data_IF_272704716028
#
_entry.id   IF_272704716028
#
_cell.length_a   1.000
_cell.length_b   1.000
_cell.length_c   1.000
_cell.angle_alpha   90.00
_cell.angle_beta   90.00
_cell.angle_gamma   90.00
#
_symmetry.space_group_name_H-M   'P 1'
#
loop_
_entity.id
_entity.type
_entity.pdbx_description
1 polymer ?
#
# COMPACT_ATOMS: atom_id res chain seq x y z
N UNK A 1 4.47 -13.14 0.96
CA UNK A 1 4.58 -12.98 1.73
C UNK A 1 5.71 -11.96 2.32
N UNK A 2 5.37 -11.26 3.03
CA UNK A 2 6.39 -9.55 3.44
C UNK A 2 6.09 -10.31 5.23
N UNK A 3 7.70 -9.87 5.29
CA UNK A 3 7.81 -9.86 7.17
C UNK A 3 7.66 -8.39 7.83
N UNK A 4 7.44 -8.26 8.81
CA UNK A 4 7.73 -7.06 9.36
C UNK A 4 9.01 -6.83 9.62
N UNK A 5 9.87 -5.51 9.87
CA UNK A 5 10.63 -5.94 10.44
C UNK A 5 11.43 -6.51 11.55
N UNK A 6 12.43 -6.77 12.03
CA UNK A 6 13.32 -7.33 12.93
C UNK A 6 14.01 -6.56 13.93
N UNK A 7 14.07 -5.25 13.41
CA UNK A 7 14.37 -3.89 14.43
C UNK A 7 13.86 -3.36 15.38
N UNK A 8 12.04 -4.02 15.48
CA UNK A 8 11.16 -3.22 16.47
C UNK A 8 10.95 -2.03 15.88
N UNK A 9 10.55 -1.82 14.14
CA UNK A 9 10.33 -0.39 13.83
C UNK A 9 9.41 -0.69 12.71
N UNK A 10 8.92 -0.18 11.75
CA UNK A 10 7.73 0.03 10.68
C UNK A 10 8.69 -0.70 9.57
N UNK A 11 9.89 -0.39 9.40
CA UNK A 11 10.48 -0.73 8.52
C UNK A 11 10.10 -2.35 7.64
N UNK A 12 10.56 -2.55 6.21
CA UNK A 12 10.28 -4.06 6.05
C UNK A 12 10.96 -4.79 6.47
N UNK A 13 10.83 -6.55 6.70
CA UNK A 13 12.29 -6.94 6.63
C UNK A 13 13.14 -6.89 5.58
N UNK A 14 13.08 -6.62 4.47
CA UNK A 14 14.33 -6.44 3.58
C UNK A 14 14.89 -4.90 3.65
N UNK A 15 14.05 -3.64 3.75
CA UNK A 15 14.75 -2.55 4.45
C UNK A 15 15.53 -2.73 5.81
N UNK A 16 14.68 -3.60 6.68
CA UNK A 16 16.21 -3.96 8.12
C UNK A 16 17.39 -5.18 7.83
N UNK A 17 16.65 -5.88 6.60
CA UNK A 17 17.77 -6.77 6.00
C UNK A 17 18.84 -5.29 5.31
N UNK A 18 18.62 -4.66 4.70
CA UNK A 18 19.27 -3.95 3.81
C UNK A 18 20.31 -3.05 4.83
N UNK A 19 19.74 -1.85 5.23
CA UNK A 19 20.19 -1.26 6.39
C UNK A 19 21.71 -2.36 7.07
N UNK A 20 21.55 -3.41 7.91
CA UNK A 20 22.00 -4.48 8.22
C UNK A 20 23.00 -4.92 7.65
N UNK A 21 23.11 -4.85 6.22
CA UNK A 21 23.92 -5.02 5.29
C UNK A 21 25.07 -4.14 5.28
N UNK A 22 24.25 -2.94 4.63
CA UNK A 22 25.35 -1.84 4.51
C UNK A 22 25.78 -1.26 5.97
N UNK A 23 25.47 -1.32 6.93
CA UNK A 23 26.63 -0.96 8.31
C UNK A 23 27.37 -2.55 8.21
N UNK A 24 27.19 -3.21 7.69
CA UNK A 24 28.32 -4.13 7.95
C UNK A 24 29.24 -4.18 6.86
N UNK A 25 29.29 -3.79 5.34
CA UNK A 25 29.80 -3.36 4.24
C UNK A 25 30.91 -2.29 5.07
N UNK A 26 30.02 -1.30 5.76
CA UNK A 26 31.05 -0.34 6.10
C UNK A 26 32.01 -0.40 7.03
N UNK A 27 31.68 -1.56 8.37
CA UNK A 27 32.75 -2.20 9.19
C UNK A 27 33.75 -2.40 8.55
N UNK A 28 33.72 -3.55 7.45
CA UNK A 28 34.38 -4.21 6.26
C UNK A 28 35.81 -3.24 6.05
N UNK A 29 34.66 -2.05 5.09
CA UNK A 29 35.14 -0.69 4.54
C UNK A 29 36.18 -0.04 5.73
N UNK A 30 36.03 -0.09 6.74
CA UNK A 30 36.37 0.52 7.62
C UNK A 30 38.34 -0.38 8.20
N UNK A 31 37.60 -1.55 7.86
CA UNK A 31 38.97 -2.77 8.12
C UNK A 31 39.96 -2.52 6.87
N UNK A 32 39.13 -2.72 5.94
CA UNK A 32 39.71 -2.42 4.70
C UNK A 32 40.81 -1.59 4.34
N UNK A 33 40.28 0.08 5.20
CA UNK A 33 41.45 1.07 5.27
C UNK A 33 42.53 0.93 6.13
N UNK A 34 42.33 -0.21 7.48
CA UNK A 34 43.06 -0.12 8.41
C UNK A 34 44.25 -1.16 7.89
N UNK A 35 43.50 -2.16 6.69
CA UNK A 35 44.57 -3.40 6.13
C UNK A 35 45.81 -2.21 5.36
N UNK A 36 45.06 -1.66 4.57
CA UNK A 36 45.73 -0.78 3.57
C UNK A 36 47.14 0.37 4.17
N UNK A 37 46.59 0.92 5.01
CA UNK A 37 47.83 1.62 5.91
C UNK A 37 48.89 0.80 6.99
N UNK A 38 48.43 -0.82 7.14
CA UNK A 38 49.30 -1.72 8.02
C UNK A 38 50.50 -2.07 6.41
N UNK A 39 49.66 -2.01 5.32
CA UNK A 39 50.66 -2.37 4.04
C UNK A 39 50.26 -3.81 3.77
N UNK A 40 48.93 -4.48 4.41
CA UNK A 40 48.29 -5.62 4.03
C UNK A 40 47.54 -5.63 2.69
N UNK A 41 47.76 -4.92 1.78
CA UNK A 41 47.21 -4.82 0.39
C UNK A 41 46.40 -6.06 -0.23
N UNK A 42 47.06 -7.35 -0.35
CA UNK A 42 46.25 -8.56 -0.21
C UNK A 42 44.86 -8.95 0.70
N UNK A 43 44.67 -8.36 1.94
CA UNK A 43 44.08 -8.96 2.87
C UNK A 43 43.10 -7.09 2.24
N UNK A 44 43.04 -6.12 1.89
CA UNK A 44 42.39 -5.13 1.65
C UNK A 44 41.55 -5.50 0.29
N UNK A 45 42.13 -5.78 -0.51
CA UNK A 45 41.33 -6.67 -1.97
C UNK A 45 40.56 -7.42 -1.70
N UNK A 46 40.68 -8.37 -0.82
CA UNK A 46 40.08 -9.58 -0.66
C UNK A 46 38.84 -9.29 0.38
N UNK A 47 38.70 -8.19 1.40
CA UNK A 47 37.96 -7.55 1.90
C UNK A 47 37.13 -6.95 0.55
N UNK A 48 37.38 -5.91 0.10
CA UNK A 48 36.99 -4.59 -0.85
C UNK A 48 36.29 -5.26 -2.07
N UNK A 49 37.07 -6.19 -2.64
CA UNK A 49 36.29 -6.85 -3.99
C UNK A 49 34.82 -7.44 -3.34
N UNK A 50 34.86 -7.93 -2.46
CA UNK A 50 33.31 -8.74 -2.22
C UNK A 50 32.13 -7.52 -1.74
N UNK A 51 32.57 -6.48 -1.12
CA UNK A 51 31.69 -5.60 -0.54
C UNK A 51 31.48 -4.58 -1.85
N UNK A 52 32.43 -4.64 -2.63
CA UNK A 52 32.11 -3.71 -4.07
C UNK A 52 31.05 -4.53 -4.52
N UNK A 53 31.58 -5.37 -4.63
CA UNK A 53 30.17 -6.70 -5.64
C UNK A 53 28.90 -6.49 -5.19
N UNK A 54 28.74 -6.92 -4.09
CA UNK A 54 27.54 -7.52 -3.53
C UNK A 54 26.80 -5.58 -3.28
N UNK A 55 27.41 -4.55 -2.85
CA UNK A 55 26.57 -3.45 -2.56
C UNK A 55 26.07 -3.08 -4.31
N UNK A 56 26.94 -3.54 -5.15
CA UNK A 56 26.39 -3.32 -6.47
C UNK A 56 25.14 -4.32 -6.93
N UNK A 57 24.92 -5.37 -6.27
CA UNK A 57 23.74 -5.95 -6.37
C UNK A 57 22.38 -5.31 -5.42
N UNK A 58 23.09 -5.05 -4.08
CA UNK A 58 21.52 -4.31 -3.38
C UNK A 58 21.56 -2.80 -3.98
N UNK A 59 22.21 -2.17 -5.08
CA UNK A 59 22.14 -0.96 -5.90
C UNK A 59 20.99 -1.31 -7.37
N UNK A 60 21.35 -2.16 -7.71
CA UNK A 60 20.64 -2.50 -8.85
C UNK A 60 18.89 -3.31 -8.28
N UNK A 61 19.34 -4.22 -7.32
CA UNK A 61 17.80 -4.87 -7.05
C UNK A 61 17.02 -4.36 -6.31
N UNK A 62 17.86 -4.01 -4.94
CA UNK A 62 17.00 -2.96 -4.03
C UNK A 62 16.14 -1.43 -3.89
N UNK A 63 17.58 -0.74 -4.34
CA UNK A 63 17.55 0.38 -4.34
C UNK A 63 16.44 0.89 -6.12
N UNK A 64 17.04 0.11 -6.95
CA UNK A 64 16.25 0.91 -8.20
C UNK A 64 15.18 0.20 -8.22
N UNK A 65 14.69 -1.07 -7.74
CA UNK A 65 13.33 -1.29 -7.37
C UNK A 65 12.48 -0.53 -6.87
N UNK A 66 13.23 0.10 -5.31
CA UNK A 66 12.45 1.35 -4.56
C UNK A 66 11.84 2.47 -5.18
N UNK A 67 12.68 2.79 -5.92
CA UNK A 67 12.91 3.97 -6.91
C UNK A 67 11.31 3.83 -8.25
N UNK A 68 11.68 2.75 -8.19
CA UNK A 68 10.31 2.33 -9.43
C UNK A 68 9.04 2.20 -8.47
N UNK A 69 8.79 1.55 -7.71
CA UNK A 69 7.98 0.99 -6.92
C UNK A 69 7.44 2.25 -6.32
N UNK A 70 7.93 3.36 -5.95
CA UNK A 70 7.94 4.90 -5.18
C UNK A 70 7.30 5.76 -6.14
N UNK A 71 7.68 5.55 -7.28
CA UNK A 71 7.41 6.42 -8.40
C UNK A 71 8.20 7.64 -8.15
N UNK A 72 9.65 7.68 -7.72
CA UNK A 72 10.38 8.83 -7.06
C UNK A 72 11.02 9.36 -8.83
N UNK A 73 11.14 8.00 -9.71
CA UNK A 73 11.64 8.78 -11.24
C UNK A 73 10.82 9.66 -11.53
N UNK A 74 9.65 9.20 -11.46
CA UNK A 74 8.31 10.00 -12.36
C UNK A 74 7.93 11.09 -11.76
N UNK A 75 7.86 11.42 -10.04
CA UNK A 75 7.68 12.28 -9.15
C UNK A 75 8.95 13.56 -9.37
N UNK A 76 9.90 13.69 -8.83
CA UNK A 76 10.97 14.60 -8.71
C UNK A 76 10.97 15.41 -9.95
N UNK A 77 10.73 15.35 -11.31
CA UNK A 77 10.90 16.63 -12.22
C UNK A 77 9.65 17.18 -11.81
N UNK A 78 8.10 16.73 -11.60
CA UNK A 78 7.31 17.25 -11.63
C UNK A 78 7.49 17.99 -10.44
N UNK A 79 8.05 17.24 -9.08
CA UNK A 79 7.97 18.42 -7.68
C UNK A 79 9.55 18.30 -6.93
N UNK A 80 10.34 19.28 -8.06
CA UNK A 80 11.79 19.35 -7.49
C UNK A 80 11.96 19.77 -6.01
N UNK A 81 10.75 20.66 -5.25
CA UNK A 81 11.13 21.21 -4.30
C UNK A 81 10.46 19.98 -2.95
N UNK A 82 10.15 18.86 -3.61
CA UNK A 82 9.54 17.97 -1.95
C UNK A 82 10.99 17.05 -1.56
N UNK A 83 10.78 17.60 -0.24
CA UNK A 83 11.73 17.23 0.97
C UNK A 83 11.94 15.80 0.98
N UNK A 84 10.86 14.60 0.67
CA UNK A 84 10.87 13.50 0.50
C UNK A 84 11.53 12.75 -0.59
N UNK A 85 11.45 13.47 -1.73
CA UNK A 85 11.87 12.72 -2.90
C UNK A 85 13.26 13.09 -2.98
N UNK A 86 13.50 14.65 -2.57
CA UNK A 86 15.13 15.26 -2.55
C UNK A 86 15.81 14.56 -1.89
N UNK A 87 15.66 14.30 -0.19
CA UNK A 87 16.00 13.11 0.24
C UNK A 87 16.43 11.98 -0.06
N UNK A 88 15.79 10.84 -0.92
CA UNK A 88 16.01 9.76 -1.77
C UNK A 88 17.13 10.07 -3.02
N UNK A 89 16.80 10.98 -3.42
CA UNK A 89 17.59 11.70 -4.30
C UNK A 89 18.78 11.93 -4.47
N UNK A 90 19.39 12.63 -3.14
CA UNK A 90 20.77 12.94 -2.45
C UNK A 90 21.27 11.49 -2.21
N UNK A 91 20.39 10.62 -1.39
CA UNK A 91 21.30 9.93 -1.07
C UNK A 91 21.59 8.91 -1.83
N UNK A 92 20.57 8.76 -3.12
CA UNK A 92 20.72 8.01 -4.36
C UNK A 92 21.98 8.87 -5.28
N UNK A 93 22.23 10.00 -5.21
CA UNK A 93 23.24 10.78 -6.19
C UNK A 93 24.79 10.40 -5.22
N UNK A 94 24.62 10.01 -3.74
CA UNK A 94 25.55 9.82 -2.86
C UNK A 94 26.33 8.32 -3.03
N UNK A 95 25.48 7.61 -3.14
CA UNK A 95 25.67 5.85 -3.07
C UNK A 95 26.01 6.18 -4.77
N UNK A 96 25.96 6.40 -5.74
CA UNK A 96 26.35 5.96 -7.36
C UNK A 96 27.71 6.51 -7.64
N UNK A 97 27.90 7.59 -6.86
CA UNK A 97 29.30 7.88 -6.74
C UNK A 97 30.28 7.65 -6.37
N UNK A 98 29.58 7.11 -4.69
CA UNK A 98 30.98 5.97 -4.18
C UNK A 98 30.93 4.56 -5.09
N UNK A 99 30.01 4.12 -5.46
CA UNK A 99 30.04 2.91 -6.15
C UNK A 99 30.77 3.02 -7.51
N UNK A 100 30.10 3.76 -8.15
CA UNK A 100 31.55 3.81 -9.41
C UNK A 100 32.56 4.50 -9.62
N UNK A 101 32.80 5.33 -7.92
CA UNK A 101 34.73 5.51 -7.61
C UNK A 101 35.12 4.15 -7.29
N UNK A 102 34.38 3.55 -6.36
CA UNK A 102 34.59 2.01 -5.82
C UNK A 102 35.19 0.98 -6.92
N UNK A 103 34.22 0.67 -7.92
CA UNK A 103 34.12 0.33 -9.26
C UNK A 103 35.64 0.73 -10.10
N UNK A 104 36.21 1.87 -10.37
CA UNK A 104 37.02 2.37 -10.92
C UNK A 104 38.47 2.27 -9.87
N UNK A 105 38.37 2.49 -8.54
CA UNK A 105 39.47 1.69 -7.74
C UNK A 105 39.36 0.14 -7.47
N UNK A 106 38.65 -0.76 -8.14
CA UNK A 106 39.01 -1.87 -7.81
C UNK A 106 39.46 -2.31 -9.26
N UNK A 107 39.25 -2.24 -10.40
CA UNK A 107 39.30 -2.08 -11.60
C UNK A 107 40.96 -1.66 -11.84
N UNK A 108 41.49 -0.34 -11.91
CA UNK A 108 42.46 0.05 -11.24
C UNK A 108 43.23 -0.40 -10.53
N UNK A 109 43.24 -0.98 -9.35
CA UNK A 109 43.73 -1.82 -8.51
C UNK A 109 44.40 -2.60 -8.96
N UNK A 110 43.59 -3.35 -9.71
CA UNK A 110 44.23 -4.85 -10.34
C UNK A 110 44.54 -4.75 -11.93
N UNK A 111 44.57 -3.81 -12.21
CA UNK A 111 45.13 -3.13 -13.51
C UNK A 111 44.24 -3.91 -14.77
N UNK A 112 43.41 -3.75 -14.67
CA UNK A 112 42.46 -3.96 -15.87
C UNK A 112 41.98 -2.13 -16.57
N UNK A 113 41.87 -0.94 -15.98
CA UNK A 113 41.58 -0.06 -16.15
C UNK A 113 43.17 0.83 -15.55
N UNK A 114 43.49 1.97 -16.55
CA UNK A 114 44.45 2.91 -16.80
C UNK A 114 45.00 3.47 -15.60
N UNK A 115 45.35 4.10 -15.17
CA UNK A 115 45.74 4.82 -13.15
C UNK A 115 46.24 5.94 -13.86
N UNK A 116 45.41 6.34 -15.35
CA UNK A 116 46.48 8.00 -15.94
C UNK A 116 45.51 9.18 -15.00
N UNK A 117 44.55 8.86 -14.34
CA UNK A 117 43.49 9.77 -13.52
C UNK A 117 44.51 10.11 -12.01
N UNK A 118 45.43 10.88 -12.02
CA UNK A 118 46.26 10.97 -10.79
C UNK A 118 46.13 10.09 -9.91
N UNK A 119 47.04 10.36 -8.58
CA UNK A 119 47.03 9.07 -7.73
C UNK A 119 46.04 7.88 -6.72
N UNK A 120 46.23 6.89 -7.16
CA UNK A 120 44.76 6.03 -6.97
C UNK A 120 44.67 6.04 -5.60
N UNK A 121 45.48 6.88 -4.53
CA UNK A 121 45.13 6.72 -3.14
C UNK A 121 44.14 7.92 -2.79
N UNK A 122 44.04 9.10 -4.08
CA UNK A 122 42.77 9.78 -3.97
C UNK A 122 41.87 9.72 -3.94
N UNK A 123 41.21 8.90 -5.11
CA UNK A 123 40.16 7.75 -5.42
C UNK A 123 39.55 6.86 -4.25
N UNK A 124 40.51 6.45 -3.69
CA UNK A 124 40.35 5.28 -2.56
C UNK A 124 39.75 6.13 -1.18
N UNK A 125 40.15 7.32 -0.88
CA UNK A 125 39.65 8.14 0.30
C UNK A 125 38.00 9.06 -0.48
N UNK A 126 38.57 9.74 -1.69
CA UNK A 126 37.19 10.29 -2.19
C UNK A 126 36.12 8.99 -1.70
N UNK A 127 36.32 7.72 -2.58
CA UNK A 127 35.32 6.26 -2.51
C UNK A 127 34.95 6.96 -0.90
N UNK A 128 35.89 6.22 -0.17
CA UNK A 128 35.43 6.60 1.53
C UNK A 128 34.65 7.48 2.04
N UNK A 129 34.98 8.62 1.59
CA UNK A 129 34.23 9.74 2.35
C UNK A 129 32.64 9.99 1.69
N UNK A 130 32.58 9.30 -0.01
CA UNK A 130 31.27 9.43 -0.09
C UNK A 130 30.37 8.53 0.56
N UNK A 131 30.90 7.15 0.04
CA UNK A 131 30.39 5.96 0.83
C UNK A 131 29.96 5.97 2.64
N UNK A 132 31.20 6.46 3.41
CA UNK A 132 30.26 7.42 4.76
C UNK A 132 28.90 8.04 4.38
N UNK A 133 29.07 9.23 3.59
CA UNK A 133 28.05 10.15 3.40
C UNK A 133 26.72 9.77 2.78
N UNK A 134 26.67 8.65 2.25
CA UNK A 134 25.84 7.83 1.97
C UNK A 134 25.21 6.83 3.18
N UNK A 135 26.11 6.21 3.68
CA UNK A 135 25.44 5.65 4.75
C UNK A 135 24.80 6.52 5.85
N UNK A 136 25.64 7.64 6.38
CA UNK A 136 25.06 8.51 7.31
C UNK A 136 23.38 9.24 6.35
N UNK A 137 23.39 9.17 5.37
CA UNK A 137 22.14 9.59 4.76
C UNK A 137 21.00 8.47 4.72
N UNK A 138 21.30 7.15 4.52
CA UNK A 138 20.68 6.33 4.64
C UNK A 138 20.31 5.16 5.74
N UNK A 139 21.15 5.98 6.98
CA UNK A 139 20.47 5.57 8.38
C UNK A 139 19.91 6.76 9.27
N UNK A 140 20.18 8.02 8.59
CA UNK A 140 19.07 9.28 8.50
C UNK A 140 17.47 9.14 7.52
N UNK A 141 17.60 8.63 6.77
CA UNK A 141 16.43 8.29 6.12
C UNK A 141 16.04 7.13 6.92
N UNK A 142 16.36 6.09 7.18
CA UNK A 142 15.72 5.13 7.54
C UNK A 142 14.92 5.58 9.11
N UNK A 143 15.91 6.32 9.57
CA UNK A 143 15.19 7.28 11.21
C UNK A 143 13.70 8.02 11.04
N UNK A 144 14.46 8.69 10.23
CA UNK A 144 12.80 9.61 10.05
C UNK A 144 11.89 8.71 9.40
N UNK A 145 12.08 7.56 8.67
CA UNK A 145 10.81 7.14 7.70
C UNK A 145 10.14 6.04 8.82
N UNK A 146 10.93 4.95 9.64
CA UNK A 146 11.10 3.81 10.29
C UNK A 146 10.82 3.73 12.00
N UNK A 147 11.57 4.90 12.45
CA UNK A 147 11.70 5.47 14.07
C UNK A 147 11.13 6.07 14.91
N UNK A 148 9.96 6.96 13.67
CA UNK A 148 8.72 7.44 14.47
C UNK A 148 7.99 6.85 15.37
N UNK A 149 8.27 7.06 16.30
CA UNK A 149 7.06 6.23 17.38
C UNK A 149 5.52 6.50 16.53
N UNK A 150 4.75 5.14 15.84
CA UNK A 150 3.57 4.63 15.10
C UNK A 150 2.93 5.09 16.69
N UNK A 151 1.76 6.48 16.70
CA UNK A 151 1.09 6.98 17.34
C UNK A 151 0.41 5.60 18.31
N UNK A 152 0.47 5.13 19.18
CA UNK A 152 -0.51 3.55 19.62
C UNK A 152 -1.96 3.94 18.89
N UNK A 153 -2.18 3.34 18.14
CA UNK A 153 -3.30 3.53 17.20
C UNK A 153 -4.53 3.76 18.76
N UNK A 154 -5.44 4.75 18.14
CA UNK A 154 -6.19 5.22 19.24
C UNK A 154 -6.87 4.23 19.83
N UNK A 155 -6.52 3.54 20.68
CA UNK A 155 -7.00 2.04 21.49
C UNK A 155 -8.37 2.13 21.73
N UNK A 156 -8.64 1.63 20.65
CA UNK A 156 -10.16 0.54 20.70
C UNK A 156 -10.69 0.88 21.56
N UNK A 157 -12.06 1.98 22.14
CA UNK A 157 -12.65 2.15 23.17
C UNK A 157 -13.23 1.31 23.53
N UNK A 158 -12.54 1.11 24.85
CA UNK A 158 -13.51 -0.65 25.30
C UNK A 158 -14.89 -0.32 25.72
N UNK A 159 -15.56 -1.02 24.98
CA UNK A 159 -16.59 -1.18 25.02
C UNK A 159 -17.42 -1.44 26.72
N UNK A 160 -17.51 -0.78 27.31
CA UNK A 160 -18.35 -0.81 28.69
C UNK A 160 -19.61 -1.38 28.38
N UNK A 161 -19.92 -2.67 28.40
CA UNK A 161 -21.54 -2.52 28.14
C UNK A 161 -21.71 -2.20 29.61
N UNK A 162 -22.74 -0.88 29.63
CA UNK A 162 -23.69 -0.36 29.88
C UNK A 162 -24.85 0.05 29.66
N UNK A 163 -25.59 -1.31 30.42
CA UNK A 163 -27.31 -1.52 30.27
C UNK A 163 -28.17 -0.09 30.39
N UNK A 164 -28.23 0.35 29.39
CA UNK A 164 -29.19 1.41 29.72
C UNK A 164 -30.34 1.51 27.90
N UNK A 165 -31.30 1.72 27.71
CA UNK A 165 -32.53 1.09 27.50
C UNK A 165 -32.94 2.37 26.95
N UNK A 166 -32.66 3.29 25.81
CA UNK A 166 -33.11 4.43 24.78
C UNK A 166 -33.07 4.40 23.36
N UNK A 167 -33.60 4.25 22.16
CA UNK A 167 -33.22 5.01 21.09
C UNK A 167 -32.22 4.13 20.04
N UNK A 168 -32.36 2.93 19.45
CA UNK A 168 -32.20 2.62 18.25
C UNK A 168 -31.93 3.90 17.25
N UNK A 169 -30.88 5.16 17.10
CA UNK A 169 -31.36 5.37 15.76
C UNK A 169 -29.80 6.33 15.10
N UNK A 170 -28.86 6.44 16.12
CA UNK A 170 -27.88 6.86 15.61
C UNK A 170 -25.97 5.64 15.92
N UNK A 171 -25.96 5.39 15.15
CA UNK A 171 -24.74 4.49 14.51
C UNK A 171 -24.37 5.40 13.51
N UNK A 172 -23.48 5.85 13.87
CA UNK A 172 -22.44 6.77 12.61
C UNK A 172 -22.34 5.57 11.23
N UNK A 173 -22.55 6.43 10.35
CA UNK A 173 -22.29 5.34 8.51
C UNK A 173 -20.72 5.26 8.73
N UNK A 174 -19.82 4.28 8.72
CA UNK A 174 -18.59 4.08 9.07
C UNK A 174 -18.08 3.83 7.54
N UNK A 175 -17.69 4.27 6.38
CA UNK A 175 -16.58 4.08 5.19
C UNK A 175 -15.30 4.21 5.07
N UNK A 176 -14.95 3.05 4.34
CA UNK A 176 -13.23 2.48 4.01
C UNK A 176 -13.11 2.98 2.90
N UNK A 177 -11.92 3.83 2.95
CA UNK A 177 -11.12 4.54 1.74
C UNK A 177 -9.74 3.65 2.06
N UNK A 178 -9.16 3.80 0.92
CA UNK A 178 -7.45 2.91 0.51
C UNK A 178 -6.58 3.86 -0.27
N UNK A 179 -5.32 4.12 0.00
CA UNK A 179 -4.34 4.53 -0.30
C UNK A 179 -3.46 3.29 -1.13
N UNK A 180 -3.86 3.42 -2.49
CA UNK A 180 -3.09 2.17 -2.75
C UNK A 180 -2.51 3.13 -4.61
N UNK A 181 -1.86 2.12 -4.78
CA UNK A 181 -0.80 3.00 -6.13
C UNK A 181 -0.65 4.45 -6.26
N UNK A 182 -0.36 5.12 -5.07
CA UNK A 182 -0.42 6.78 -4.75
C UNK A 182 -1.40 7.18 -5.12
N UNK A 183 -2.31 6.68 -4.77
CA UNK A 183 -4.29 7.13 -5.11
C UNK A 183 -4.97 7.08 -4.04
N UNK A 184 -6.05 7.62 -4.46
CA UNK A 184 -7.01 7.33 -3.02
C UNK A 184 -8.34 6.52 -3.85
N UNK A 185 -9.00 5.54 -3.10
CA UNK A 185 -9.41 4.71 -3.85
C UNK A 185 -10.85 4.67 -2.44
N UNK A 186 -11.69 4.79 -3.15
CA UNK A 186 -12.16 5.32 -4.84
C UNK A 186 -11.65 6.75 -4.95
N UNK A 187 -11.68 6.99 -6.25
CA UNK A 187 -11.32 8.18 -6.49
C UNK A 187 -12.28 9.50 -6.69
N UNK A 188 -13.33 8.98 -6.64
CA UNK A 188 -14.47 10.03 -6.52
C UNK A 188 -15.27 9.34 -5.11
N UNK A 189 -15.22 10.14 -4.00
CA UNK A 189 -16.00 9.35 -3.15
C UNK A 189 -17.15 9.95 -2.47
N UNK A 190 -18.03 9.76 -2.59
CA UNK A 190 -19.19 11.12 -1.72
C UNK A 190 -20.13 10.04 -0.54
N UNK A 191 -20.72 10.72 0.32
CA UNK A 191 -20.92 10.34 1.54
C UNK A 191 -21.51 11.08 1.88
N UNK A 192 -22.77 11.02 3.15
CA UNK A 192 -23.74 11.99 3.71
C UNK A 192 -22.87 12.33 5.15
N UNK A 193 -23.42 13.66 5.55
CA UNK A 193 -22.93 14.16 6.21
C UNK A 193 -23.43 13.57 7.59
N UNK A 194 -22.03 13.49 8.65
CA UNK A 194 -21.82 12.37 9.87
C UNK A 194 -21.42 11.11 9.92
N UNK A 195 -21.15 11.00 7.83
CA UNK A 195 -20.17 9.92 8.07
C UNK A 195 -19.08 9.62 8.97
N UNK A 196 -18.03 8.46 9.08
CA UNK A 196 -16.88 8.32 9.28
C UNK A 196 -16.41 7.72 8.69
N UNK A 197 -15.18 8.22 7.99
CA UNK A 197 -14.27 8.06 7.50
C UNK A 197 -12.95 7.35 7.76
N UNK A 198 -12.99 5.78 7.23
CA UNK A 198 -11.56 5.20 7.63
C UNK A 198 -10.84 5.00 6.37
N UNK A 199 -9.44 5.84 6.15
CA UNK A 199 -8.28 5.60 5.16
C UNK A 199 -7.55 4.63 5.88
N UNK A 200 -7.32 3.30 4.82
CA UNK A 200 -6.42 2.56 5.58
C UNK A 200 -5.48 2.71 3.95
N UNK A 201 -4.09 2.51 4.65
CA UNK A 201 -2.49 2.75 3.72
C UNK A 201 -2.63 1.14 3.21
N UNK A 202 -2.58 1.04 2.32
CA UNK A 202 -2.26 0.06 1.73
C UNK A 202 -0.62 -0.33 0.47
N UNK A 203 -0.32 0.90 0.52
CA UNK A 203 1.08 1.29 0.02
C UNK A 203 2.14 0.78 0.92
N UNK A 204 3.18 0.23 0.40
CA UNK A 204 4.65 0.23 1.41
C UNK A 204 5.03 2.29 1.52
N UNK A 205 4.43 2.81 0.56
CA UNK A 205 5.37 3.83 0.73
C UNK A 205 4.31 4.92 2.50
N UNK A 206 4.84 5.40 3.01
CA UNK A 206 4.08 5.86 3.69
C UNK A 206 3.10 7.03 3.56
N UNK A 207 1.97 7.66 4.00
CA UNK A 207 0.67 8.48 3.56
C UNK A 207 0.38 9.10 4.56
N UNK A 208 -0.31 10.06 4.50
CA UNK A 208 -1.05 11.09 5.14
C UNK A 208 -2.44 11.37 4.68
N UNK A 209 -3.36 11.90 5.29
CA UNK A 209 -4.45 12.89 4.81
C UNK A 209 -4.45 13.98 5.33
N UNK A 210 -4.24 15.26 4.23
CA UNK A 210 -4.10 16.50 4.43
C UNK A 210 -5.53 17.42 3.80
N UNK A 211 -6.66 17.61 4.07
CA UNK A 211 -7.34 19.01 4.17
C UNK A 211 -6.92 20.20 3.51
N UNK A 212 -7.05 20.86 2.26
CA UNK A 212 -6.82 21.67 1.25
C UNK A 212 -6.99 23.16 2.38
N UNK A 213 -8.07 23.09 3.49
CA UNK A 213 -8.43 24.41 4.04
C UNK A 213 -8.09 24.40 5.60
N UNK A 214 -6.95 23.14 5.61
CA UNK A 214 -6.12 22.78 7.09
C UNK A 214 -6.79 22.31 7.98
N UNK A 215 -8.33 21.82 7.72
CA UNK A 215 -9.08 21.49 9.29
C UNK A 215 -8.43 20.09 9.65
N UNK A 216 -8.33 19.04 8.77
CA UNK A 216 -7.43 18.11 9.03
C UNK A 216 -6.57 18.04 8.27
N UNK A 217 -5.29 17.85 9.59
CA UNK A 217 -3.81 17.40 8.89
C UNK A 217 -3.57 15.66 9.96
N UNK A 218 -3.62 14.50 9.02
CA UNK A 218 -2.91 13.40 9.82
C UNK A 218 -1.61 13.08 9.71
N UNK A 219 -1.15 12.27 11.41
CA UNK A 219 0.33 12.60 11.18
C UNK A 219 0.42 11.36 9.40
N UNK A 220 1.59 10.24 9.53
CA UNK A 220 2.09 9.74 8.38
C UNK A 220 1.58 8.47 8.95
N UNK A 221 0.73 7.86 8.25
CA UNK A 221 0.44 5.98 8.35
C UNK A 221 0.80 5.09 7.63
N UNK A 222 1.41 4.28 7.77
CA UNK A 222 2.50 3.44 7.31
C UNK A 222 1.42 2.11 6.76
N UNK A 223 2.11 1.38 5.72
CA UNK A 223 1.01 0.14 5.41
C UNK A 223 0.19 -0.57 6.26
N UNK A 224 -0.90 -0.96 5.88
CA UNK A 224 -2.09 -2.00 7.23
C UNK A 224 -2.60 -0.58 8.21
N UNK A 225 -1.63 0.29 8.49
CA UNK A 225 -2.38 1.35 9.27
C UNK A 225 -3.77 2.59 8.98
N UNK A 226 -3.77 2.97 9.49
CA UNK A 226 -5.52 3.37 9.39
C UNK A 226 -5.58 4.91 9.96
N UNK A 227 -6.39 5.80 9.49
CA UNK A 227 -6.92 7.19 9.74
C UNK A 227 -8.19 7.33 9.85
N UNK A 228 -8.83 7.69 10.77
CA UNK A 228 -10.19 8.10 10.50
C UNK A 228 -10.52 9.29 10.67
N UNK A 229 -11.45 10.13 10.19
CA UNK A 229 -12.13 11.47 10.43
C UNK A 229 -13.79 11.22 10.20
N UNK A 230 -14.71 12.16 10.76
CA UNK A 230 -16.09 12.36 10.34
C UNK A 230 -16.15 13.74 9.82
N UNK A 231 -16.80 13.92 9.05
CA UNK A 231 -17.29 15.29 8.16
C UNK A 231 -18.74 15.39 8.18
N UNK A 232 -18.90 16.29 9.23
CA UNK A 232 -20.36 16.36 10.11
C UNK A 232 -20.87 17.74 9.33
N UNK A 233 -20.35 18.37 8.16
CA UNK A 233 -20.65 19.30 7.22
C UNK A 233 -21.61 19.21 5.72
N UNK A 234 -21.85 19.38 5.31
CA UNK A 234 -22.41 19.28 3.69
C UNK A 234 -21.45 19.99 3.30
N UNK A 235 -20.78 19.27 1.81
CA UNK A 235 -20.17 20.27 1.31
C UNK A 235 -18.76 19.10 0.49
N UNK A 236 -18.16 20.42 -0.49
CA UNK A 236 -16.71 19.48 -1.08
C UNK A 236 -15.54 19.54 -0.38
N UNK A 237 -14.94 18.65 -0.02
CA UNK A 237 -13.49 18.78 0.78
C UNK A 237 -12.17 18.19 -0.14
N UNK A 238 -11.44 18.69 -0.74
CA UNK A 238 -10.19 18.97 -0.73
C UNK A 238 -9.46 18.04 -0.50
N UNK A 239 -8.70 16.90 -0.86
CA UNK A 239 -7.90 16.30 0.24
C UNK A 239 -6.44 15.59 -0.53
N UNK A 240 -5.91 15.62 -0.33
CA UNK A 240 -4.41 15.07 -0.48
C UNK A 240 -2.88 14.83 0.44
N UNK A 241 -2.27 13.69 0.67
CA UNK A 241 -1.23 13.64 0.56
C UNK A 241 0.00 14.17 0.41
N UNK A 242 0.11 14.73 1.86
CA UNK A 242 1.62 16.21 1.65
C UNK A 242 2.87 15.43 1.40
N UNK A 243 3.10 14.34 1.18
CA UNK A 243 3.92 13.30 0.81
C UNK A 243 4.16 12.85 -0.63
N UNK A 244 3.15 13.14 -1.35
CA UNK A 244 2.53 12.30 -2.57
C UNK A 244 1.95 13.37 -3.53
N UNK A 245 1.18 14.47 -3.42
CA UNK A 245 -0.09 15.15 -3.26
C UNK A 245 0.21 16.72 -2.80
N UNK A 246 -0.83 17.48 -3.78
CA UNK A 246 -0.57 18.74 -3.40
C UNK A 246 -1.91 19.90 -3.07
N UNK A 247 -2.20 20.84 -2.47
CA UNK A 247 -2.99 21.36 -2.48
C UNK A 247 -3.96 21.98 -4.28
N UNK A 248 -2.99 22.05 -4.61
CA UNK A 248 -3.75 22.10 -6.21
C UNK A 248 -3.97 21.08 -6.91
N UNK A 249 -4.16 19.83 -6.37
CA UNK A 249 -4.81 19.01 -6.82
C UNK A 249 -3.83 18.20 -7.74
N UNK A 250 -2.57 18.02 -7.82
CA UNK A 250 -1.59 17.47 -8.34
C UNK A 250 -1.24 16.39 -7.39
N UNK A 251 -0.54 14.86 -8.08
CA UNK A 251 -0.25 13.85 -7.32
C UNK A 251 -1.28 13.16 -6.79
N UNK A 252 -0.99 12.51 -5.65
CA UNK A 252 -1.90 11.78 -4.56
C UNK A 252 -3.14 13.00 -3.78
N UNK A 253 -4.29 13.49 -5.22
CA UNK A 253 -4.78 14.04 -3.98
C UNK A 253 -6.73 13.36 -4.86
N UNK A 254 -7.42 14.34 -3.66
CA UNK A 254 -9.12 13.33 -4.29
C UNK A 254 -9.70 14.73 -3.68
N UNK A 255 -10.90 14.66 -4.22
CA UNK A 255 -12.10 15.48 -3.58
C UNK A 255 -13.18 14.57 -2.96
N UNK A 256 -13.62 14.97 -1.93
CA UNK A 256 -14.60 13.88 -1.26
C UNK A 256 -16.12 15.04 -1.13
N UNK A 257 -17.28 14.19 -1.89
CA UNK A 257 -18.59 15.19 -1.46
C UNK A 257 -19.23 14.43 -0.13
N UNK A 258 -19.51 15.75 0.48
CA UNK A 258 -20.29 15.36 1.99
C UNK A 258 -22.26 15.87 1.63
N UNK A 259 -22.84 14.84 1.17
CA UNK A 259 -24.14 15.37 1.14
C UNK A 259 -24.92 15.60 2.13
N UNK A 260 -25.86 16.38 2.00
CA UNK A 260 -27.22 16.45 4.11
C UNK A 260 -27.45 15.06 4.12
N UNK A 261 -27.44 14.81 5.06
CA UNK A 261 -27.93 13.76 5.97
C UNK A 261 -29.51 13.63 5.75
N UNK A 262 -29.84 13.43 4.45
CA UNK A 262 -31.43 12.68 4.46
C UNK A 262 -31.68 11.38 3.52
N UNK A 263 -32.35 10.90 3.72
CA UNK A 263 -33.33 9.56 3.25
C UNK A 263 -33.11 9.63 1.65
N UNK A 264 -32.75 10.69 1.11
CA UNK A 264 -32.64 10.93 -0.66
C UNK A 264 -31.32 10.69 -0.65
N UNK A 265 -30.40 11.39 -0.65
CA UNK A 265 -29.31 11.61 -0.33
C UNK A 265 -28.57 10.23 -0.08
N UNK A 266 -28.91 10.03 1.27
CA UNK A 266 -28.08 8.85 1.91
C UNK A 266 -28.70 7.39 0.62
N UNK A 267 -29.78 7.27 -0.44
CA UNK A 267 -29.98 6.43 -1.62
C UNK A 267 -29.47 6.48 -2.62
N UNK A 268 -29.13 8.00 -2.52
CA UNK A 268 -27.80 8.69 -3.71
C UNK A 268 -26.72 7.68 -3.61
N UNK A 269 -26.01 7.85 -2.33
CA UNK A 269 -24.74 7.25 -2.57
C UNK A 269 -25.10 5.84 -2.13
N UNK A 270 -25.70 5.54 -1.80
CA UNK A 270 -26.06 4.20 -1.79
C UNK A 270 -26.48 3.25 -3.11
N UNK A 271 -26.46 4.45 -4.17
CA UNK A 271 -27.13 3.86 -5.66
C UNK A 271 -25.52 4.77 -6.34
N UNK A 272 -24.62 5.61 -5.76
CA UNK A 272 -23.30 5.77 -6.65
C UNK A 272 -22.27 4.66 -6.93
N UNK A 273 -21.85 4.65 -8.35
CA UNK A 273 -21.34 3.80 -8.82
C UNK A 273 -19.44 4.62 -8.79
N UNK A 274 -18.40 4.16 -8.40
CA UNK A 274 -17.28 4.17 -8.97
C UNK A 274 -16.29 2.99 -8.51
N UNK A 275 -15.98 1.92 -9.11
CA UNK A 275 -15.03 0.82 -9.10
C UNK A 275 -14.04 1.91 -10.40
N UNK A 276 -13.16 2.28 -10.48
CA UNK A 276 -12.02 2.52 -11.61
C UNK A 276 -11.65 0.87 -11.95
N UNK A 277 -11.33 0.95 -13.15
CA UNK A 277 -11.18 0.49 -14.09
C UNK A 277 -9.81 -0.83 -13.84
N UNK A 278 -9.57 -1.51 -13.65
CA UNK A 278 -7.91 -2.43 -13.76
C UNK A 278 -7.55 -2.09 -15.14
N UNK A 279 -6.13 -1.40 -15.08
CA UNK A 279 -5.71 -1.48 -16.41
C UNK A 279 -5.25 -2.63 -17.66
N UNK A 280 -5.41 -2.13 -19.01
CA UNK A 280 -5.76 -3.61 -19.50
C UNK A 280 -3.98 -4.52 -19.75
N UNK A 281 -4.12 -5.24 -19.06
CA UNK A 281 -2.41 -5.88 -19.27
C UNK A 281 -2.93 -6.50 -20.63
N UNK A 282 -2.03 -6.65 -21.20
CA UNK A 282 -1.59 -6.98 -22.84
C UNK A 282 -2.12 -8.28 -23.51
N UNK A 283 -3.29 -8.16 -24.49
CA UNK A 283 -3.68 -9.66 -25.17
C UNK A 283 -2.80 -10.46 -25.46
N UNK A 284 -2.38 -11.23 -25.15
CA UNK A 284 -1.89 -12.45 -26.51
C UNK A 284 -2.87 -12.82 -26.91
N UNK A 285 -2.22 -13.46 -28.45
CA UNK A 285 -3.04 -13.63 -30.12
C UNK A 285 -4.41 -14.64 -29.83
N UNK A 286 -5.20 -14.79 -30.53
CA UNK A 286 -6.51 -15.34 -30.10
C UNK A 286 -5.96 -16.79 -31.21
N UNK A 287 -6.38 -18.24 -29.98
CA UNK A 287 -6.62 -19.53 -30.77
C UNK A 287 -8.16 -19.61 -30.78
N UNK A 288 -8.75 -19.65 -32.04
CA UNK A 288 -10.04 -20.63 -32.26
C UNK A 288 -11.28 -20.61 -31.45
N UNK A 289 -12.22 -20.36 -31.90
CA UNK A 289 -13.66 -20.66 -31.45
C UNK A 289 -14.02 -22.01 -31.27
N UNK A 290 -14.93 -22.16 -30.40
CA UNK A 290 -16.11 -23.43 -30.53
C UNK A 290 -17.31 -23.42 -31.28
N UNK A 291 -18.37 -24.00 -31.71
CA UNK A 291 -19.21 -24.18 -32.51
C UNK A 291 -20.39 -23.00 -31.92
N UNK A 292 -21.37 -22.22 -32.84
CA UNK A 292 -22.52 -21.87 -32.76
C UNK A 292 -23.60 -22.41 -31.28
N UNK A 293 -23.54 -22.21 -30.52
CA UNK A 293 -25.09 -22.88 -29.78
C UNK A 293 -26.05 -21.55 -29.79
N UNK A 294 -27.33 -22.05 -30.04
CA UNK A 294 -28.49 -21.83 -30.67
C UNK A 294 -28.67 -20.49 -29.60
N UNK A 295 -28.78 -19.06 -30.23
CA UNK A 295 -29.95 -18.36 -29.19
C UNK A 295 -30.78 -17.97 -28.84
N UNK A 296 -30.78 -18.54 -27.24
CA UNK A 296 -32.19 -18.44 -26.65
C UNK A 296 -32.04 -16.88 -26.69
N UNK A 297 -33.53 -16.57 -26.46
CA UNK A 297 -33.81 -14.91 -26.76
C UNK A 297 -33.49 -14.61 -25.22
N UNK A 298 -32.80 -12.86 -25.16
CA UNK A 298 -32.60 -12.22 -24.01
C UNK A 298 -33.54 -12.50 -23.30
N UNK A 299 -33.16 -12.90 -21.89
CA UNK A 299 -33.73 -12.83 -20.96
C UNK A 299 -32.99 -11.27 -20.54
N UNK A 300 -33.85 -10.25 -20.57
CA UNK A 300 -34.00 -9.18 -19.50
C UNK A 300 -34.22 -9.34 -18.10
N UNK A 301 -33.02 -9.27 -17.39
CA UNK A 301 -33.62 -8.81 -15.90
C UNK A 301 -33.10 -7.29 -15.96
N UNK A 302 -33.69 -6.79 -15.52
CA UNK A 302 -33.09 -5.17 -14.56
C UNK A 302 -32.01 -5.67 -13.70
N UNK A 303 -30.68 -5.60 -13.78
CA UNK A 303 -29.84 -5.90 -13.19
C UNK A 303 -30.01 -4.95 -12.01
N UNK A 304 -30.55 -4.96 -10.82
CA UNK A 304 -30.89 -4.30 -9.64
C UNK A 304 -29.03 -4.32 -9.30
N UNK A 305 -28.49 -3.44 -8.99
CA UNK A 305 -27.03 -2.91 -8.51
C UNK A 305 -27.58 -2.76 -6.57
N UNK A 306 -27.50 -3.83 -6.05
CA UNK A 306 -27.98 -4.06 -4.07
C UNK A 306 -26.48 -3.90 -3.29
N UNK A 307 -25.32 -3.48 -4.31
CA UNK A 307 -24.08 -3.58 -3.27
C UNK A 307 -22.79 -3.76 -4.08
N UNK A 308 -21.85 -3.52 -3.09
CA UNK A 308 -20.23 -4.08 -3.47
C UNK A 308 -19.71 -4.82 -2.74
N UNK A 309 -19.23 -6.04 -3.90
CA UNK A 309 -17.93 -7.00 -3.04
C UNK A 309 -16.77 -6.79 -3.90
N UNK A 310 -15.92 -6.46 -2.76
CA UNK A 310 -14.54 -6.23 -2.93
C UNK A 310 -13.39 -7.13 -2.37
N UNK A 311 -12.61 -7.50 -3.33
CA UNK A 311 -11.24 -8.30 -3.08
C UNK A 311 -10.05 -7.54 -2.22
N UNK A 312 -9.70 -7.96 -1.29
CA UNK A 312 -8.30 -7.50 -1.20
C UNK A 312 -7.53 -8.32 -0.30
N UNK A 313 -6.16 -7.71 0.18
CA UNK A 313 -4.95 -8.87 0.62
C UNK A 313 -4.76 -8.53 2.03
N UNK A 314 -4.80 -9.41 2.36
CA UNK A 314 -4.39 -9.52 4.39
C UNK A 314 -3.08 -10.18 4.19
N UNK A 315 -3.13 -11.46 3.92
CA UNK A 315 -1.75 -12.43 4.25
C UNK A 315 -1.06 -12.82 2.74
N UNK A 316 -2.10 -12.79 1.35
CA UNK A 316 -1.74 -13.56 0.22
C UNK A 316 -3.01 -12.43 -0.76
N UNK A 317 -2.65 -12.50 -1.70
CA UNK A 317 -3.19 -11.54 -3.14
C UNK A 317 -4.67 -12.29 -2.99
N UNK A 318 -5.79 -11.59 -2.92
CA UNK A 318 -7.13 -11.57 -2.87
C UNK A 318 -7.67 -12.53 -2.19
N UNK A 319 -7.24 -12.24 -0.85
CA UNK A 319 -7.83 -13.60 0.07
C UNK A 319 -8.47 -13.53 0.81
N UNK A 320 -8.84 -12.08 0.99
CA UNK A 320 -9.64 -11.42 1.99
C UNK A 320 -11.25 -11.36 1.05
N UNK A 321 -12.34 -11.04 1.41
CA UNK A 321 -13.37 -10.06 0.56
C UNK A 321 -14.43 -9.48 1.94
N UNK A 322 -14.50 -8.42 1.50
CA UNK A 322 -15.53 -7.43 2.04
C UNK A 322 -16.57 -7.19 1.12
N UNK A 323 -17.90 -7.40 1.62
CA UNK A 323 -19.36 -7.39 1.08
C UNK A 323 -20.52 -6.07 2.21
N UNK A 324 -20.61 -5.33 0.75
CA UNK A 324 -21.51 -3.93 1.20
C UNK A 324 -22.89 -4.42 0.11
N UNK A 325 -24.07 -4.70 1.01
CA UNK A 325 -25.51 -4.84 0.17
C UNK A 325 -26.27 -3.74 0.80
N UNK A 326 -27.41 -3.30 0.33
CA UNK A 326 -28.57 -2.69 0.57
C UNK A 326 -30.08 -3.14 -0.08
N UNK A 327 -30.99 -3.20 0.72
CA UNK A 327 -32.50 -3.88 0.24
C UNK A 327 -32.59 -4.82 0.59
N UNK A 328 -31.84 -5.88 0.89
CA UNK A 328 -31.71 -7.38 1.71
C UNK A 328 -32.91 -7.74 2.57
N UNK A 329 -33.73 -7.99 2.06
CA UNK A 329 -35.14 -8.46 2.84
C UNK A 329 -35.06 -9.60 4.21
N UNK A 330 -35.43 -8.96 5.34
CA UNK A 330 -35.39 -10.47 6.35
C UNK A 330 -35.64 -11.91 5.81
N UNK A 331 -35.36 -12.48 6.65
CA UNK A 331 -35.45 -14.11 5.95
C UNK A 331 -36.77 -14.44 7.06
N UNK A 332 -37.54 -15.63 6.37
CA UNK A 332 -38.86 -15.93 6.51
C UNK A 332 -38.24 -16.54 8.02
N UNK A 333 -39.68 -16.02 8.84
CA UNK A 333 -39.65 -16.56 10.11
C UNK A 333 -39.20 -18.65 9.99
N UNK A 334 -37.89 -18.95 10.81
CA UNK A 334 -37.13 -19.96 10.91
C UNK A 334 -36.35 -19.98 9.97
N UNK A 335 -35.66 -19.07 8.97
CA UNK A 335 -34.87 -18.83 8.30
C UNK A 335 -33.52 -17.91 8.86
N UNK A 336 -32.54 -18.46 8.36
CA UNK A 336 -30.87 -17.71 8.35
C UNK A 336 -30.61 -17.29 6.62
N UNK A 337 -30.03 -16.08 7.25
CA UNK A 337 -29.13 -16.23 5.47
C UNK A 337 -27.79 -16.44 5.74
N UNK A 338 -27.37 -17.11 4.52
CA UNK A 338 -26.11 -17.88 4.38
C UNK A 338 -25.15 -17.03 3.50
N UNK A 339 -24.32 -16.37 3.35
CA UNK A 339 -23.41 -15.95 2.40
C UNK A 339 -21.87 -16.90 1.80
N UNK A 340 -22.04 -16.83 0.18
CA UNK A 340 -21.24 -18.16 -0.50
C UNK A 340 -20.59 -16.89 -1.56
N UNK A 341 -19.35 -17.23 -1.86
CA UNK A 341 -18.56 -16.95 -2.96
C UNK A 341 -18.92 -18.95 -3.62
N UNK A 342 -19.16 -18.04 -4.93
CA UNK A 342 -19.48 -18.71 -6.23
C UNK A 342 -18.66 -19.25 -7.43
N UNK A 343 -18.36 -20.18 -8.32
CA UNK A 343 -17.61 -20.49 -9.52
C UNK A 343 -18.95 -20.55 -10.15
N UNK A 344 -19.22 -19.70 -11.23
CA UNK A 344 -20.46 -19.90 -12.03
C UNK A 344 -20.35 -20.88 -13.52
N UNK A 345 -18.64 -21.06 -13.64
CA UNK A 345 -18.45 -21.94 -14.25
C UNK A 345 -18.17 -23.71 -13.75
N UNK A 346 -18.32 -24.60 -12.89
CA UNK A 346 -17.61 -25.33 -12.33
C UNK A 346 -19.19 -25.68 -11.49
N UNK A 347 -19.74 -24.40 -10.68
CA UNK A 347 -21.11 -24.40 -9.70
C UNK A 347 -20.30 -24.58 -8.39
N UNK A 348 -18.98 -24.42 -8.22
CA UNK A 348 -18.59 -24.93 -6.89
C UNK A 348 -18.66 -23.62 -5.87
N UNK A 349 -19.32 -24.05 -4.72
CA UNK A 349 -19.67 -22.53 -3.93
C UNK A 349 -18.40 -22.85 -2.45
N UNK A 350 -18.19 -21.69 -1.71
CA UNK A 350 -17.33 -21.33 -0.48
C UNK A 350 -17.66 -20.46 0.59
N UNK A 351 -18.61 -21.38 1.64
CA UNK A 351 -19.10 -20.58 2.74
C UNK A 351 -18.26 -18.91 3.35
N UNK A 352 -18.78 -18.19 3.17
CA UNK A 352 -18.24 -16.46 3.94
C UNK A 352 -19.21 -16.48 5.12
N UNK A 353 -20.44 -17.09 5.94
CA UNK A 353 -20.85 -17.65 6.92
C UNK A 353 -22.36 -17.17 7.28
N UNK A 354 -22.69 -16.84 8.31
CA UNK A 354 -23.97 -16.56 8.66
C UNK A 354 -24.13 -15.06 8.65
N UNK A 355 -25.22 -14.24 8.04
CA UNK A 355 -25.22 -12.73 7.78
C UNK A 355 -27.02 -12.36 7.88
N UNK A 356 -26.77 -11.61 8.81
CA UNK A 356 -27.91 -10.84 9.35
C UNK A 356 -28.50 -9.31 8.53
N UNK A 357 -29.25 -8.87 7.94
CA UNK A 357 -29.08 -7.71 7.62
C UNK A 357 -29.67 -6.61 9.09
N UNK A 358 -29.59 -5.22 8.43
CA UNK A 358 -30.17 -4.50 9.92
C UNK A 358 -31.29 -4.11 9.41
N UNK A 359 -32.16 -3.29 10.51
CA UNK A 359 -33.27 -2.68 10.16
C UNK A 359 -33.96 -2.40 8.84
N UNK A 360 -32.90 -1.82 7.99
CA UNK A 360 -33.14 -0.98 6.98
C UNK A 360 -32.66 -1.90 6.09
N UNK A 361 -32.34 -3.27 6.35
CA UNK A 361 -32.28 -4.19 5.29
C UNK A 361 -30.76 -4.01 4.63
N UNK A 362 -29.98 -3.43 5.26
CA UNK A 362 -28.42 -3.34 5.24
C UNK A 362 -27.07 -4.94 5.52
N UNK A 363 -26.56 -5.27 4.40
CA UNK A 363 -25.88 -6.03 5.28
C UNK A 363 -24.23 -5.72 4.75
N UNK A 364 -23.63 -6.47 5.70
CA UNK A 364 -21.60 -6.37 5.94
C UNK A 364 -21.44 -7.59 6.03
N UNK A 365 -20.50 -7.59 5.73
CA UNK A 365 -19.84 -9.16 5.76
C UNK A 365 -18.05 -8.45 5.15
N UNK A 366 -17.34 -8.77 6.25
CA UNK A 366 -15.93 -9.38 5.95
C UNK A 366 -15.16 -10.72 6.46
N UNK A 367 -14.71 -11.23 5.36
CA UNK A 367 -14.06 -12.62 5.66
C UNK A 367 -12.72 -12.73 4.78
N UNK A 368 -12.02 -13.06 5.75
CA UNK A 368 -10.63 -13.76 5.55
C UNK A 368 -10.43 -15.03 5.28
N UNK A 369 -9.92 -15.62 4.66
CA UNK A 369 -9.35 -16.50 4.52
C UNK A 369 -8.15 -17.24 5.50
N UNK A 370 -8.38 -17.97 6.01
CA UNK A 370 -6.94 -18.10 7.38
C UNK A 370 -6.12 -19.22 6.29
N UNK A 371 -6.44 -19.37 5.44
CA UNK A 371 -5.52 -20.49 4.16
C UNK A 371 -4.93 -19.64 3.02
N UNK A 372 -5.32 -18.26 3.20
CA UNK A 372 -4.53 -17.17 1.99
C UNK A 372 -5.03 -17.45 0.90
N UNK A 373 -6.11 -18.23 0.10
CA UNK A 373 -6.65 -18.49 -0.83
C UNK A 373 -6.64 -17.18 -1.62
N UNK A 374 -6.07 -17.69 -2.70
CA UNK A 374 -6.53 -15.79 -3.87
C UNK A 374 -8.32 -16.53 -4.22
N UNK A 375 -9.54 -15.85 -3.40
CA UNK A 375 -10.63 -15.85 -3.71
C UNK A 375 -10.89 -15.19 -4.69
N UNK A 376 -10.51 -14.41 -4.90
CA UNK A 376 -11.14 -13.62 -6.43
C UNK A 376 -10.28 -14.37 -7.38
N UNK A 377 -9.52 -15.53 -7.58
CA UNK A 377 -9.25 -15.87 -8.42
C UNK A 377 -9.59 -17.36 -8.62
N UNK A 378 -10.56 -17.70 -7.79
CA UNK A 378 -11.15 -18.83 -7.38
C UNK A 378 -12.85 -18.89 -8.13
N UNK A 379 -13.01 -17.88 -7.40
CA UNK A 379 -14.69 -17.67 -7.61
C UNK A 379 -15.03 -16.31 -8.37
N UNK A 380 -16.25 -15.95 -9.23
CA UNK A 380 -16.23 -14.59 -9.82
C UNK A 380 -18.05 -14.74 -9.63
N UNK A 381 -18.74 -15.15 -8.74
CA UNK A 381 -19.98 -14.86 -8.51
C UNK A 381 -20.20 -14.44 -6.63
N UNK A 382 -21.25 -13.75 -6.27
CA UNK A 382 -21.53 -13.56 -4.70
C UNK A 382 -23.14 -13.95 -4.69
N UNK A 383 -23.61 -14.95 -3.72
CA UNK A 383 -24.90 -15.51 -3.57
C UNK A 383 -25.39 -15.27 -2.31
N UNK A 384 -26.27 -14.85 -1.70
CA UNK A 384 -27.25 -15.06 -0.45
C UNK A 384 -27.98 -16.17 -0.34
N UNK A 385 -28.01 -17.40 0.01
CA UNK A 385 -29.43 -17.77 0.61
C UNK A 385 -30.26 -17.86 1.67
N UNK A 386 -31.49 -18.61 1.70
CA UNK A 386 -32.04 -18.83 2.96
C UNK A 386 -32.00 -20.26 3.32
N UNK A 387 -31.88 -20.26 4.41
CA UNK A 387 -31.28 -21.87 4.89
C UNK A 387 -32.26 -21.93 6.36
N UNK A 388 -32.68 -23.31 6.31
CA UNK A 388 -33.05 -23.91 8.16
C UNK A 388 -32.50 -23.20 8.69
N UNK A 389 -33.13 -22.77 9.91
CA UNK A 389 -32.78 -22.73 11.71
C UNK A 389 -32.31 -24.21 11.91
N UNK A 390 -30.72 -24.58 12.07
CA UNK A 390 -30.88 -26.01 12.86
C UNK A 390 -30.53 -26.37 14.35
#
# INVERSE_FOLDING_TARGET
MFQSGFLGTDASFITDVTLLAEIIFFIAICLGVVAQRRGKYKLHDRIQTPVVILNLFLIIFVMVSSFIDQRVISTLPQRPGDAYYLVVAIHAALGLIAEGLAIYALLAGHNILPRKIGRLRYWMWATFGFWTAALIAGVATYYVWYMQPSVEAVTAVPITETTNVENAADTPTTIQSFLQNFEFAPADLSVVAGTELIWVNQDNAPHNITFVDGSVVSDNFFRGESFTATLAEPGTYQIYCSLHGSPDGSGMATTITVLEDNAENTAVVAAAPTPNPIPPTPTPAPTVPPPPVALLEPLTPEQTVVGLVSFFDTIAPSDSVAVLLSGIAAPESSMTLEAWLMDSQTGAIFPLGQVAPDANGRLSLQFSDPDGRNLLGLYDGFQITQEPQF
#
